data_IF_900527561640
#
_entry.id   IF_900527561640
#
_cell.length_a   1.000
_cell.length_b   1.000
_cell.length_c   1.000
_cell.angle_alpha   90.00
_cell.angle_beta   90.00
_cell.angle_gamma   90.00
#
_symmetry.space_group_name_H-M   'P 1'
#
loop_
_entity.id
_entity.type
_entity.pdbx_description
1 polymer ?
#
# COMPACT_ATOMS: atom_id res chain seq x y z
N UNK A 1 -18.01 32.24 -18.40
CA UNK A 1 -17.16 32.53 -17.14
C UNK A 1 -18.16 32.22 -16.42
N UNK A 2 -19.71 32.34 -16.29
CA UNK A 2 -20.69 32.15 -15.66
C UNK A 2 -21.04 30.73 -15.37
N UNK A 3 -20.56 29.86 -16.43
CA UNK A 3 -20.31 28.36 -15.95
C UNK A 3 -19.52 27.83 -15.42
N UNK A 4 -18.37 28.57 -15.32
CA UNK A 4 -17.11 28.36 -14.51
C UNK A 4 -17.32 28.87 -13.08
N UNK A 5 -18.08 30.03 -12.73
CA UNK A 5 -18.17 30.24 -11.82
C UNK A 5 -19.58 29.58 -11.28
N UNK A 6 -20.44 28.92 -11.41
CA UNK A 6 -21.09 28.16 -11.42
C UNK A 6 -20.81 26.11 -10.53
N UNK A 7 -19.69 25.99 -11.44
CA UNK A 7 -18.67 24.67 -11.09
C UNK A 7 -18.25 24.51 -9.82
N UNK A 8 -17.34 26.42 -9.53
CA UNK A 8 -16.44 26.51 -8.59
C UNK A 8 -17.55 26.74 -7.41
N UNK A 9 -18.50 27.54 -7.47
CA UNK A 9 -19.42 27.68 -6.27
C UNK A 9 -19.94 26.17 -5.90
N UNK A 10 -20.11 25.08 -6.97
CA UNK A 10 -21.11 23.97 -6.36
C UNK A 10 -19.82 23.18 -6.02
N UNK A 11 -19.02 23.12 -6.20
CA UNK A 11 -17.65 22.17 -5.83
C UNK A 11 -17.24 22.52 -4.33
N UNK A 12 -17.15 23.96 -4.42
CA UNK A 12 -17.09 24.16 -2.90
C UNK A 12 -18.28 23.78 -2.25
N UNK A 13 -19.08 24.22 -2.20
CA UNK A 13 -20.36 24.24 -1.42
C UNK A 13 -20.59 22.35 -1.28
N UNK A 14 -20.17 21.44 -1.71
CA UNK A 14 -20.02 19.96 -1.88
C UNK A 14 -19.03 19.57 -0.78
N UNK A 15 -17.43 20.54 -0.77
CA UNK A 15 -16.23 20.15 0.19
C UNK A 15 -16.64 20.82 1.51
N UNK A 16 -17.04 21.52 1.52
CA UNK A 16 -18.02 22.11 3.00
C UNK A 16 -18.98 21.28 3.66
N UNK A 17 -20.15 20.31 3.09
CA UNK A 17 -20.56 20.11 3.62
C UNK A 17 -20.31 17.89 4.17
N UNK A 18 -19.23 17.74 4.26
CA UNK A 18 -18.60 16.60 4.64
C UNK A 18 -17.24 16.16 5.49
N UNK A 19 -17.31 17.19 6.04
CA UNK A 19 -16.05 17.40 6.74
C UNK A 19 -16.32 16.94 8.51
N UNK A 20 -17.29 15.87 8.61
CA UNK A 20 -17.62 14.75 9.69
C UNK A 20 -17.41 13.72 9.91
N UNK A 21 -16.32 12.87 8.68
CA UNK A 21 -16.20 11.49 8.74
C UNK A 21 -14.78 10.86 8.84
N UNK A 22 -13.90 12.28 9.22
CA UNK A 22 -12.62 11.57 9.79
C UNK A 22 -12.57 11.93 11.15
N UNK A 23 -13.21 11.95 12.52
CA UNK A 23 -12.91 11.51 13.67
C UNK A 23 -12.34 9.92 13.86
N UNK A 24 -10.85 10.01 13.99
CA UNK A 24 -10.19 8.37 14.48
C UNK A 24 -11.15 8.14 15.87
N UNK A 25 -11.14 6.95 16.42
CA UNK A 25 -11.24 6.77 17.30
C UNK A 25 -9.61 6.47 18.51
N UNK A 26 -9.16 7.26 18.70
CA UNK A 26 -7.73 7.23 19.60
C UNK A 26 -8.36 7.24 21.03
N UNK A 27 -9.24 5.96 21.28
CA UNK A 27 -9.64 5.91 22.94
C UNK A 27 -9.72 4.27 23.04
N UNK A 28 -9.11 4.06 24.54
CA UNK A 28 -9.61 2.28 24.50
C UNK A 28 -11.33 2.08 25.20
N UNK A 29 -12.03 2.46 24.46
CA UNK A 29 -13.22 1.98 24.87
C UNK A 29 -14.29 1.39 23.56
N UNK A 30 -14.27 -0.05 24.12
CA UNK A 30 -14.81 -0.73 22.79
C UNK A 30 -16.30 -0.52 22.81
N UNK A 31 -17.06 -0.42 21.31
CA UNK A 31 -18.18 -0.49 21.62
C UNK A 31 -18.92 -2.43 22.34
N UNK A 32 -19.41 -1.91 23.41
CA UNK A 32 -19.63 -3.12 23.89
C UNK A 32 -21.37 -3.24 23.00
N UNK A 33 -21.27 -4.27 21.89
CA UNK A 33 -22.56 -5.05 21.56
C UNK A 33 -23.03 -5.63 22.54
N UNK A 34 -24.42 -4.66 23.18
CA UNK A 34 -25.18 -5.25 24.75
C UNK A 34 -26.05 -6.51 23.91
N UNK A 35 -25.55 -7.54 24.24
CA UNK A 35 -26.56 -9.01 24.29
C UNK A 35 -27.05 -8.59 25.99
N UNK A 36 -27.96 -8.17 26.35
CA UNK A 36 -28.85 -8.31 27.39
C UNK A 36 -29.18 -9.58 27.68
N UNK A 37 -28.02 -10.58 28.33
CA UNK A 37 -28.23 -11.97 29.23
C UNK A 37 -29.19 -11.29 30.23
N UNK A 38 -30.31 -11.76 29.74
CA UNK A 38 -31.57 -11.64 30.66
C UNK A 38 -31.44 -12.46 31.94
N UNK A 39 -31.59 -11.71 33.13
CA UNK A 39 -31.68 -11.81 34.94
C UNK A 39 -32.57 -13.05 34.44
N UNK A 40 -32.06 -14.45 34.68
CA UNK A 40 -32.77 -15.46 35.66
C UNK A 40 -32.32 -15.64 37.16
N UNK A 41 -32.90 -14.81 37.67
CA UNK A 41 -33.10 -15.02 39.19
C UNK A 41 -34.16 -15.85 39.86
N UNK A 42 -33.64 -16.94 40.50
CA UNK A 42 -34.71 -17.53 41.61
C UNK A 42 -34.37 -17.76 42.65
N UNK A 43 -34.87 -16.84 43.86
CA UNK A 43 -35.03 -17.06 44.81
C UNK A 43 -34.65 -18.38 45.81
N UNK A 44 -33.56 -18.17 46.92
CA UNK A 44 -34.14 -18.96 47.92
C UNK A 44 -32.95 -19.05 48.95
N UNK A 45 -33.01 -17.85 49.94
CA UNK A 45 -32.85 -18.64 51.34
C UNK A 45 -31.34 -19.35 51.92
N UNK A 46 -30.56 -18.38 52.57
CA UNK A 46 -30.12 -18.72 53.98
C UNK A 46 -28.37 -19.50 53.78
N UNK A 47 -27.58 -19.63 54.12
CA UNK A 47 -26.02 -20.00 54.18
C UNK A 47 -25.65 -20.25 53.05
N UNK A 48 -24.16 -20.68 53.05
CA UNK A 48 -22.83 -20.03 54.06
C UNK A 48 -21.79 -20.30 53.42
N UNK A 49 -20.65 -19.47 54.10
CA UNK A 49 -19.19 -19.89 53.67
C UNK A 49 -18.61 -21.20 52.95
N UNK A 50 -18.02 -20.87 51.18
CA UNK A 50 -16.82 -21.47 51.24
C UNK A 50 -16.98 -21.83 49.55
N UNK A 51 -15.92 -21.82 49.17
CA UNK A 51 -15.34 -21.93 47.74
C UNK A 51 -14.87 -20.39 46.96
N UNK A 52 -15.22 -19.64 47.13
CA UNK A 52 -14.53 -18.42 46.36
C UNK A 52 -13.25 -17.64 46.19
N UNK A 53 -12.23 -18.70 46.97
CA UNK A 53 -10.91 -17.95 46.95
C UNK A 53 -10.23 -18.84 45.82
N UNK A 54 -10.54 -20.38 45.08
CA UNK A 54 -9.41 -20.96 44.36
C UNK A 54 -9.55 -20.69 43.07
N UNK A 55 -10.38 -19.99 42.59
CA UNK A 55 -10.58 -19.24 41.41
C UNK A 55 -9.70 -17.73 40.52
N UNK A 56 -8.83 -17.72 41.76
CA UNK A 56 -8.55 -15.85 41.64
C UNK A 56 -7.09 -15.94 41.46
N UNK A 57 -6.59 -17.14 41.33
CA UNK A 57 -5.07 -17.31 41.78
C UNK A 57 -4.08 -18.24 40.69
N UNK A 58 -4.52 -17.69 38.91
CA UNK A 58 -3.81 -18.05 37.85
C UNK A 58 -3.48 -16.61 37.85
N UNK A 59 -1.82 -16.58 37.67
CA UNK A 59 -1.52 -15.30 36.99
C UNK A 59 -1.75 -15.34 35.49
N UNK A 60 -2.89 -14.59 34.53
CA UNK A 60 -2.57 -14.92 33.20
C UNK A 60 -1.41 -14.13 32.46
N UNK A 61 -0.24 -14.12 33.10
CA UNK A 61 0.41 -13.23 32.92
C UNK A 61 1.78 -13.93 31.42
N UNK A 62 1.12 -15.29 31.12
CA UNK A 62 1.86 -16.06 30.37
C UNK A 62 0.78 -16.54 29.36
N UNK A 63 0.05 -16.01 28.33
CA UNK A 63 -0.74 -16.16 27.57
C UNK A 63 -1.25 -14.90 26.09
N UNK A 64 -0.16 -13.52 26.40
CA UNK A 64 -0.82 -12.62 25.69
C UNK A 64 0.29 -11.52 24.94
N UNK A 65 1.83 -11.97 24.95
CA UNK A 65 2.93 -12.20 24.17
C UNK A 65 2.91 -12.63 22.57
N UNK A 66 1.66 -12.66 21.94
CA UNK A 66 1.87 -12.96 21.17
C UNK A 66 2.00 -11.84 19.91
N UNK A 67 3.72 -11.58 19.76
CA UNK A 67 3.99 -11.10 18.64
C UNK A 67 3.11 -9.91 18.47
N UNK A 68 2.95 -8.82 18.88
CA UNK A 68 2.01 -7.37 18.23
C UNK A 68 3.43 -7.12 17.26
N UNK A 69 3.65 -7.90 15.74
CA UNK A 69 4.14 -6.92 14.92
C UNK A 69 2.92 -5.65 14.31
N UNK A 70 3.49 -4.92 14.78
CA UNK A 70 2.92 -3.89 15.30
C UNK A 70 2.49 -3.44 13.35
N UNK A 71 0.92 -3.21 12.75
CA UNK A 71 1.10 -2.92 11.88
C UNK A 71 2.21 -1.77 11.36
N UNK A 72 3.08 -2.57 10.45
CA UNK A 72 4.35 -0.95 9.77
C UNK A 72 2.58 -0.67 9.10
N UNK A 73 2.44 0.90 9.17
CA UNK A 73 2.14 1.67 8.70
C UNK A 73 2.80 2.03 7.31
N UNK A 74 2.36 1.54 6.40
CA UNK A 74 3.41 1.36 4.99
C UNK A 74 3.05 2.92 4.61
N UNK A 75 3.20 3.94 4.98
CA UNK A 75 3.44 5.21 5.04
C UNK A 75 4.79 5.12 3.47
N UNK A 76 3.55 5.69 2.80
CA UNK A 76 4.29 5.26 1.15
C UNK A 76 5.98 5.41 0.59
N UNK A 77 6.06 5.64 -0.39
CA UNK A 77 7.48 5.85 -0.75
C UNK A 77 8.03 7.31 -0.40
N UNK A 78 9.08 7.17 0.28
CA UNK A 78 9.19 8.50 1.69
C UNK A 78 8.64 8.94 2.61
N UNK A 79 7.58 8.11 3.27
CA UNK A 79 6.67 8.55 4.40
C UNK A 79 5.71 9.23 3.74
N UNK A 80 5.44 9.51 2.29
CA UNK A 80 4.55 10.82 2.03
C UNK A 80 3.67 9.91 1.37
N UNK A 81 2.37 10.44 1.83
CA UNK A 81 1.00 9.02 0.92
C UNK A 81 0.23 9.45 -0.05
N UNK A 82 -1.03 9.43 -0.65
CA UNK A 82 -1.33 10.06 -1.80
C UNK A 82 -2.02 11.32 -1.41
N UNK A 83 -2.41 11.89 -0.56
CA UNK A 83 -3.16 13.19 0.26
C UNK A 83 -2.05 13.97 0.14
N UNK A 84 -0.98 13.68 1.04
CA UNK A 84 0.84 14.50 0.90
C UNK A 84 1.05 14.47 -0.79
N UNK A 85 1.12 13.65 -1.45
CA UNK A 85 1.58 13.82 -2.81
C UNK A 85 0.49 14.95 -3.39
N UNK A 86 -0.45 14.75 -3.12
CA UNK A 86 -1.57 16.10 -3.55
C UNK A 86 -1.80 17.40 -3.41
N UNK A 87 -0.76 17.28 -2.40
CA UNK A 87 -0.85 18.59 -1.97
C UNK A 87 0.61 19.32 -2.42
N UNK A 88 1.29 19.01 -2.38
CA UNK A 88 3.52 18.88 -3.34
C UNK A 88 2.16 19.09 -4.63
N UNK A 89 1.57 18.66 -5.54
CA UNK A 89 1.12 18.61 -6.70
C UNK A 89 0.76 20.00 -7.26
N UNK A 90 0.00 20.38 -6.14
CA UNK A 90 -0.90 21.84 -6.48
C UNK A 90 0.19 22.64 -6.14
N UNK A 91 1.12 22.67 -5.01
CA UNK A 91 1.75 23.49 -4.81
C UNK A 91 2.84 24.06 -6.63
N UNK A 92 3.18 22.60 -6.73
CA UNK A 92 4.19 22.98 -8.13
C UNK A 92 3.58 23.43 -9.38
N UNK A 93 1.55 23.34 -9.12
CA UNK A 93 1.21 23.55 -10.34
C UNK A 93 0.83 25.00 -10.24
N UNK A 94 0.93 25.83 -9.11
CA UNK A 94 0.89 27.00 -8.92
C UNK A 94 2.05 28.18 -8.91
N UNK A 95 3.72 27.08 -8.96
CA UNK A 95 4.78 27.74 -9.08
C UNK A 95 5.02 27.58 -10.64
N UNK A 96 4.87 26.39 -10.94
CA UNK A 96 5.11 26.65 -12.83
C UNK A 96 4.33 26.63 -13.36
N UNK A 97 2.72 26.28 -13.07
CA UNK A 97 1.69 26.73 -13.73
C UNK A 97 1.13 24.78 -14.10
N UNK A 98 -0.05 25.05 -14.34
CA UNK A 98 -0.98 23.33 -14.38
C UNK A 98 -0.38 23.01 -15.71
N UNK A 99 -0.12 23.97 -16.56
CA UNK A 99 0.08 24.19 -18.56
C UNK A 99 1.20 23.38 -18.78
N UNK A 100 2.42 24.07 -18.13
CA UNK A 100 4.00 22.85 -17.67
C UNK A 100 4.30 21.53 -17.36
N UNK A 101 3.59 21.61 -16.14
CA UNK A 101 3.11 20.42 -15.73
C UNK A 101 2.62 18.92 -17.01
N UNK A 102 1.76 19.72 -17.29
CA UNK A 102 0.75 18.85 -18.59
C UNK A 102 1.94 18.58 -19.78
N UNK A 103 2.43 19.81 -20.28
CA UNK A 103 3.46 19.73 -21.23
C UNK A 103 4.39 18.78 -20.72
N UNK A 104 5.24 18.57 -19.59
CA UNK A 104 6.43 18.29 -19.44
C UNK A 104 6.06 16.36 -19.07
N UNK A 105 4.70 16.13 -18.52
CA UNK A 105 4.03 14.98 -18.71
C UNK A 105 3.48 14.39 -19.76
N UNK A 106 3.37 15.24 -20.91
CA UNK A 106 3.12 15.11 -22.22
C UNK A 106 4.65 14.39 -23.08
N UNK A 107 5.65 15.08 -22.62
CA UNK A 107 7.01 14.80 -23.45
C UNK A 107 7.56 13.60 -23.01
N UNK A 108 7.39 13.21 -21.64
CA UNK A 108 7.94 12.23 -20.51
C UNK A 108 7.44 11.01 -20.69
N UNK A 109 5.50 11.71 -21.13
CA UNK A 109 5.06 9.90 -21.93
C UNK A 109 5.10 9.35 -22.94
N UNK A 110 5.64 10.36 -23.98
CA UNK A 110 6.09 10.10 -25.16
C UNK A 110 7.70 9.53 -25.21
N UNK A 111 8.13 9.91 -24.79
CA UNK A 111 9.35 9.06 -24.17
C UNK A 111 9.48 7.49 -23.26
N UNK A 112 8.51 7.75 -22.53
CA UNK A 112 8.38 6.34 -22.09
C UNK A 112 7.31 5.45 -22.46
N UNK A 113 6.59 6.32 -23.43
CA UNK A 113 6.18 5.10 -24.74
C UNK A 113 7.39 3.98 -25.96
N UNK A 114 7.95 5.15 -26.67
CA UNK A 114 8.92 4.91 -27.05
C UNK A 114 10.25 3.67 -26.71
N UNK A 115 10.58 4.21 -24.90
CA UNK A 115 11.04 3.38 -24.63
C UNK A 115 10.70 1.76 -24.00
N UNK A 116 9.10 1.65 -24.24
CA UNK A 116 9.00 0.53 -24.16
C UNK A 116 9.37 -0.84 -25.51
N UNK A 117 9.40 -0.23 -26.44
CA UNK A 117 10.24 -1.21 -27.52
C UNK A 117 11.15 -1.15 -26.92
N UNK A 118 12.17 -0.71 -27.05
CA UNK A 118 13.54 -0.18 -26.80
C UNK A 118 14.26 -1.74 -26.31
N UNK A 119 13.23 -1.85 -25.00
CA UNK A 119 13.99 -2.74 -24.18
C UNK A 119 13.53 -4.24 -24.96
N UNK A 120 11.98 -4.37 -25.59
CA UNK A 120 11.87 -5.69 -26.06
C UNK A 120 13.16 -5.89 -27.15
N UNK A 121 13.37 -4.91 -27.95
CA UNK A 121 14.38 -5.11 -28.85
C UNK A 121 15.29 -5.21 -28.42
N UNK A 122 15.85 -4.96 -27.55
CA UNK A 122 16.91 -5.39 -26.27
C UNK A 122 17.02 -6.62 -25.99
N UNK A 123 16.47 -6.97 -25.39
CA UNK A 123 15.75 -8.28 -25.13
C UNK A 123 16.11 -9.36 -26.23
N UNK A 124 15.51 -9.66 -27.56
CA UNK A 124 15.28 -9.68 -28.42
C UNK A 124 17.03 -9.91 -29.28
N UNK A 125 17.49 -8.64 -29.13
CA UNK A 125 19.06 -8.96 -29.82
C UNK A 125 19.97 -9.46 -28.44
N UNK A 126 19.34 -9.53 -27.40
CA UNK A 126 20.44 -10.44 -26.37
C UNK A 126 19.89 -11.80 -26.46
N UNK A 127 19.07 -12.19 -26.79
CA UNK A 127 18.52 -13.42 -26.72
C UNK A 127 19.35 -14.31 -28.22
N UNK A 128 19.43 -13.61 -29.79
CA UNK A 128 19.70 -13.42 -30.89
C UNK A 128 21.33 -13.45 -30.61
N UNK A 129 22.15 -12.65 -29.97
CA UNK A 129 23.03 -12.65 -29.27
C UNK A 129 23.93 -13.71 -28.55
N UNK A 130 23.07 -14.61 -27.92
CA UNK A 130 23.79 -15.12 -26.97
C UNK A 130 23.48 -17.01 -28.07
N UNK A 131 22.80 -16.95 -28.61
CA UNK A 131 22.66 -18.12 -29.99
C UNK A 131 24.02 -17.91 -30.97
N UNK A 132 23.99 -16.76 -31.15
CA UNK A 132 25.01 -16.40 -31.82
C UNK A 132 26.78 -16.64 -31.36
N UNK A 133 26.46 -16.42 -30.27
CA UNK A 133 27.74 -16.64 -29.07
C UNK A 133 28.12 -17.86 -28.94
N UNK A 134 26.71 -18.82 -29.11
CA UNK A 134 26.82 -20.68 -28.83
C UNK A 134 27.27 -21.33 -30.22
N UNK A 135 26.93 -20.77 -31.19
CA UNK A 135 27.34 -20.94 -32.53
C UNK A 135 28.66 -20.84 -33.05
N UNK A 136 29.22 -19.48 -32.60
CA UNK A 136 30.46 -18.94 -32.88
C UNK A 136 31.76 -20.05 -32.03
N UNK A 137 30.89 -20.78 -30.61
CA UNK A 137 32.04 -21.22 -29.38
C UNK A 137 32.23 -22.36 -30.19
N UNK A 138 31.47 -23.37 -30.41
CA UNK A 138 30.73 -24.61 -31.47
C UNK A 138 31.78 -24.47 -32.10
N UNK A 139 31.94 -23.80 -33.35
CA UNK A 139 32.63 -23.86 -34.52
C UNK A 139 34.71 -23.33 -34.38
N UNK A 140 34.59 -22.81 -33.31
CA UNK A 140 35.99 -22.73 -33.01
C UNK A 140 36.62 -23.70 -32.16
N UNK A 141 35.31 -24.42 -31.47
CA UNK A 141 35.57 -25.10 -30.45
C UNK A 141 35.54 -26.69 -31.32
N UNK A 142 35.14 -26.80 -32.45
CA UNK A 142 35.37 -27.51 -33.81
C UNK A 142 36.36 -27.86 -34.37
N UNK A 143 36.82 -26.67 -34.64
CA UNK A 143 38.20 -26.61 -35.46
C UNK A 143 39.07 -26.44 -34.59
N UNK A 144 39.22 -26.43 -33.21
CA UNK A 144 39.92 -26.90 -32.53
C UNK A 144 40.57 -28.15 -32.15
N UNK A 145 39.39 -29.34 -32.07
CA UNK A 145 39.53 -30.39 -32.01
C UNK A 145 40.06 -31.17 -33.68
N UNK A 146 39.74 -30.45 -34.24
CA UNK A 146 40.42 -31.17 -35.53
C UNK A 146 41.56 -31.05 -36.27
N UNK A 147 42.41 -30.44 -35.70
CA UNK A 147 43.49 -29.85 -35.60
C UNK A 147 44.66 -30.33 -34.53
N UNK A 148 44.28 -31.25 -33.49
CA UNK A 148 44.45 -32.16 -32.77
C UNK A 148 45.03 -33.74 -33.31
N UNK A 149 44.09 -33.82 -34.35
CA UNK A 149 44.26 -35.20 -35.02
C UNK A 149 45.08 -35.45 -36.24
N UNK A 150 45.94 -34.81 -36.23
CA UNK A 150 46.65 -34.80 -37.79
C UNK A 150 48.25 -34.56 -36.80
#
# INVERSE_FOLDING_TARGET
MKNFTAIIIAFTATLLGSVSAFVSPSGPHAPSFGVQSTTVTPKSFGQTHGTAYFTQQLPTTIQKQRRSVAPVQTMSLFGLGGPEIAIILIAAAFLLGPQKLAELGKDAGKIAGELKEVPKEFQKGMAEGEEQAKEIKEDILGEAKDAEKE
#
